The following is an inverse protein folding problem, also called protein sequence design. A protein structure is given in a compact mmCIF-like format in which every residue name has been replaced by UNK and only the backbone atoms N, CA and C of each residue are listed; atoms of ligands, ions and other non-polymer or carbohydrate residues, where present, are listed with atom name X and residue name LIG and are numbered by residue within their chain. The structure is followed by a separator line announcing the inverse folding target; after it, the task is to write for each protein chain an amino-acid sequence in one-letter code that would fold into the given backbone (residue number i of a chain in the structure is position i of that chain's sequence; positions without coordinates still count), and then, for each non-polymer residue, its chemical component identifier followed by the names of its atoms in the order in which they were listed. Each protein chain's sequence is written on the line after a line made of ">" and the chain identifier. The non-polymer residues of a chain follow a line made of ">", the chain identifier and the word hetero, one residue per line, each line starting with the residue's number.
data_IF_029270892762
#
_entry.id   IF_029270892762
#
_cell.length_a   1.000
_cell.length_b   1.000
_cell.length_c   1.000
_cell.angle_alpha   90.00
_cell.angle_beta   90.00
_cell.angle_gamma   90.00
#
_symmetry.space_group_name_H-M   'P 1'
#
loop_
_entity.id
_entity.type
_entity.pdbx_description
1 polymer ?
#
# COMPACT_ATOMS: atom_id res chain seq x y z
N UNK A 1 -9.65 -1.05 6.55
CA UNK A 1 -9.90 -1.78 5.01
C UNK A 1 -8.57 -1.97 4.88
N UNK A 2 -7.62 -3.17 4.86
CA UNK A 2 -6.44 -3.31 4.36
C UNK A 2 -6.52 -3.59 2.98
N UNK A 3 -5.32 -3.50 2.27
CA UNK A 3 -4.90 -3.65 0.73
C UNK A 3 -5.71 -4.87 -0.30
N UNK A 4 -5.40 -5.87 0.57
CA UNK A 4 -5.56 -7.20 -0.04
C UNK A 4 -6.87 -7.54 -0.24
N UNK A 5 -7.78 -6.96 0.77
CA UNK A 5 -9.16 -7.15 0.80
C UNK A 5 -9.70 -6.17 0.22
N UNK A 6 -9.47 -4.99 -0.04
CA UNK A 6 -9.53 -3.83 -1.18
C UNK A 6 -9.36 -4.51 -2.65
N UNK A 7 -8.02 -5.09 -3.16
CA UNK A 7 -7.86 -5.91 -4.52
C UNK A 7 -9.13 -6.81 -4.55
N UNK A 8 -8.95 -7.53 -3.84
CA UNK A 8 -10.54 -8.54 -3.75
C UNK A 8 -11.70 -7.65 -4.41
N UNK A 9 -11.88 -7.09 -3.58
CA UNK A 9 -13.41 -6.22 -3.85
C UNK A 9 -13.38 -6.13 -5.57
N UNK A 10 -11.61 -4.69 -5.66
CA UNK A 10 -12.21 -4.29 -7.02
C UNK A 10 -11.95 -5.63 -8.18
N UNK A 11 -11.57 -6.62 -7.79
CA UNK A 11 -11.69 -8.08 -9.22
C UNK A 11 -12.85 -8.46 -9.24
N UNK A 12 -13.82 -8.74 -8.26
CA UNK A 12 -14.70 -8.86 -7.75
C UNK A 12 -15.72 -7.93 -8.33
N UNK A 13 -16.01 -6.41 -8.24
CA UNK A 13 -16.63 -5.88 -8.61
C UNK A 13 -16.45 -5.79 -10.09
N UNK A 14 -15.92 -6.20 -10.95
CA UNK A 14 -15.22 -6.49 -12.37
C UNK A 14 -15.48 -7.53 -13.03
N UNK A 15 -15.87 -8.32 -11.71
CA UNK A 15 -16.28 -9.92 -12.21
C UNK A 15 -15.03 -10.48 -13.13
N UNK A 16 -13.91 -10.36 -12.65
CA UNK A 16 -12.86 -11.12 -13.05
C UNK A 16 -12.15 -12.03 -12.22
N UNK A 17 -11.45 -13.07 -12.88
CA UNK A 17 -11.56 -14.04 -12.53
C UNK A 17 -8.94 -14.05 -11.87
N UNK A 18 -8.72 -14.63 -10.94
CA UNK A 18 -7.49 -14.13 -10.96
C UNK A 18 -6.20 -14.36 -12.35
N UNK A 19 -6.61 -15.35 -12.95
CA UNK A 19 -6.18 -15.26 -13.89
C UNK A 19 -6.32 -13.76 -14.91
N UNK A 20 -7.20 -13.85 -15.11
CA UNK A 20 -7.75 -12.36 -16.09
C UNK A 20 -6.67 -11.06 -15.38
N UNK A 21 -6.81 -10.81 -14.25
CA UNK A 21 -5.76 -9.46 -13.11
C UNK A 21 -4.66 -10.44 -13.75
N UNK A 22 -4.03 -11.65 -13.68
CA UNK A 22 -2.70 -11.75 -13.81
C UNK A 22 -2.18 -11.27 -15.20
N UNK A 23 -2.85 -12.10 -15.94
CA UNK A 23 -2.75 -11.34 -17.43
C UNK A 23 -2.78 -10.08 -18.06
N UNK A 24 -3.74 -8.96 -17.22
CA UNK A 24 -3.71 -7.84 -17.48
C UNK A 24 -2.57 -6.86 -16.76
N UNK A 25 -2.27 -7.57 -15.08
CA UNK A 25 -1.50 -6.72 -14.75
C UNK A 25 0.24 -7.05 -14.84
N UNK A 26 -0.01 -8.54 -15.78
CA UNK A 26 1.38 -9.30 -16.04
C UNK A 26 2.20 -9.26 -14.58
N UNK A 27 0.96 -10.05 -13.47
CA UNK A 27 1.78 -10.56 -12.41
C UNK A 27 1.10 -12.06 -12.13
N UNK A 28 1.93 -12.70 -11.95
CA UNK A 28 1.43 -14.00 -11.54
C UNK A 28 0.47 -14.34 -10.35
N UNK A 29 -0.40 -14.92 -11.33
CA UNK A 29 -1.49 -15.41 -10.52
C UNK A 29 -1.66 -16.00 -8.84
N UNK A 30 -0.49 -16.80 -8.75
CA UNK A 30 -0.44 -16.86 -7.73
C UNK A 30 0.32 -15.93 -6.12
N UNK A 31 1.02 -14.82 -7.07
CA UNK A 31 0.99 -13.98 -6.18
C UNK A 31 0.05 -12.91 -5.85
N UNK A 32 -1.14 -12.57 -6.87
CA UNK A 32 -1.97 -12.04 -6.83
C UNK A 32 -2.85 -12.64 -5.87
N UNK A 33 -2.77 -13.72 -5.47
CA UNK A 33 -3.67 -14.65 -5.02
C UNK A 33 -3.38 -14.42 -3.47
N UNK A 34 -1.98 -14.40 -3.28
CA UNK A 34 -1.05 -14.12 -1.75
C UNK A 34 -1.19 -12.83 -1.65
N UNK A 35 -1.69 -11.92 -2.39
CA UNK A 35 -1.95 -10.04 -1.89
C UNK A 35 -3.43 -10.21 -1.46
N UNK A 36 -3.83 -11.13 -2.15
CA UNK A 36 -5.78 -10.70 -1.63
C UNK A 36 -5.75 -11.49 -0.08
N UNK A 37 -5.08 -12.40 0.59
CA UNK A 37 -4.87 -12.83 1.02
C UNK A 37 -3.44 -12.79 2.64
N UNK A 38 -3.10 -11.37 2.21
CA UNK A 38 -2.29 -10.85 3.04
C UNK A 38 -1.15 -11.28 3.53
N UNK A 39 -0.55 -12.63 2.16
CA UNK A 39 0.20 -12.96 2.84
C UNK A 39 1.54 -13.01 2.23
N UNK A 40 1.44 -11.76 1.41
CA UNK A 40 2.78 -11.10 0.30
C UNK A 40 2.44 -9.47 0.25
N UNK A 41 3.08 -8.80 0.43
CA UNK A 41 3.07 -7.18 -0.05
C UNK A 41 3.15 -7.56 -1.51
N UNK A 42 2.77 -6.62 -2.58
CA UNK A 42 3.50 -6.05 -3.85
C UNK A 42 4.58 -5.61 -3.68
N UNK A 43 5.19 -5.39 -5.00
CA UNK A 43 6.73 -4.51 -5.18
C UNK A 43 5.96 -3.01 -5.62
N UNK A 44 6.72 -1.73 -5.45
CA UNK A 44 6.30 -0.88 -6.03
C UNK A 44 5.95 -1.09 -7.41
N UNK A 45 6.48 -1.68 -8.08
CA UNK A 45 6.24 -2.17 -9.66
C UNK A 45 5.31 -2.92 -9.39
N UNK A 46 4.91 -4.04 -9.44
CA UNK A 46 3.68 -4.54 -8.76
C UNK A 46 2.63 -3.42 -8.41
N UNK A 47 2.64 -2.66 -7.67
CA UNK A 47 1.54 -1.73 -7.09
C UNK A 47 1.00 -0.74 -8.70
N UNK A 48 2.19 -0.43 -9.23
CA UNK A 48 2.13 0.72 -10.65
C UNK A 48 1.15 0.17 -11.31
N UNK A 49 1.65 -1.60 -12.09
CA UNK A 49 0.52 -2.36 -12.55
C UNK A 49 -0.84 -2.25 -12.30
N UNK A 50 -1.07 -2.52 -11.20
CA UNK A 50 -2.56 -2.68 -10.39
C UNK A 50 -3.28 -1.95 -10.54
N UNK A 51 -2.37 -0.42 -9.78
CA UNK A 51 -2.81 0.94 -9.77
C UNK A 51 -3.10 1.48 -11.53
N UNK A 52 -2.57 0.84 -12.70
CA UNK A 52 -2.91 0.88 -13.73
C UNK A 52 -4.36 0.16 -14.20
N UNK A 53 -4.22 -1.35 -13.86
CA UNK A 53 -5.15 -2.18 -14.16
C UNK A 53 -6.63 -1.93 -13.91
N UNK A 54 -6.09 -1.16 -12.66
CA UNK A 54 -7.77 -1.07 -11.67
C UNK A 54 -8.51 0.34 -12.30
N UNK A 55 -7.16 1.45 -12.57
CA UNK A 55 -7.32 2.99 -12.89
C UNK A 55 -7.62 3.37 -11.25
N UNK A 56 -6.94 3.15 -10.41
CA UNK A 56 -6.94 3.65 -9.42
C UNK A 56 -5.84 4.64 -9.28
N UNK A 57 -6.02 5.19 -8.42
CA UNK A 57 -4.67 6.32 -7.75
C UNK A 57 -3.53 5.73 -7.18
N UNK A 58 -2.26 5.87 -7.87
CA UNK A 58 -0.81 5.17 -7.56
C UNK A 58 -0.28 5.42 -6.20
N UNK A 59 -0.60 7.04 -5.59
CA UNK A 59 -0.15 7.74 -4.59
C UNK A 59 -0.94 7.08 -3.42
N UNK A 60 -2.20 7.23 -3.24
CA UNK A 60 -2.94 6.75 -2.43
C UNK A 60 -2.80 4.92 -2.45
N UNK A 61 -2.51 4.47 -2.90
CA UNK A 61 -2.15 2.68 -3.30
C UNK A 61 -0.82 2.63 -2.60
N UNK A 62 0.80 3.36 -2.68
CA UNK A 62 1.07 3.37 -1.97
C UNK A 62 1.08 3.79 -0.73
N UNK A 63 0.59 4.75 -0.13
CA UNK A 63 0.23 5.03 1.07
C UNK A 63 -0.07 3.87 1.89
N UNK A 64 -1.25 2.92 1.43
CA UNK A 64 -2.17 2.12 2.21
C UNK A 64 -1.33 0.73 1.84
N UNK A 65 0.01 0.65 0.94
CA UNK A 65 1.05 -0.35 0.92
C UNK A 65 1.83 -0.01 1.69
N UNK A 66 2.40 0.61 2.03
CA UNK A 66 3.54 1.25 3.16
C UNK A 66 3.10 1.36 4.31
N UNK A 67 1.48 1.57 4.79
CA UNK A 67 1.00 1.05 5.89
C UNK A 67 0.99 -0.10 6.47
N UNK A 68 0.75 -1.07 5.11
CA UNK A 68 0.43 -2.59 5.81
C UNK A 68 1.78 -3.12 5.74
N UNK A 69 2.93 -2.40 4.66
CA UNK A 69 4.03 -3.30 4.59
C UNK A 69 5.00 -3.15 6.61
N UNK A 70 4.69 -2.21 7.04
CA UNK A 70 5.19 -1.80 8.46
C UNK A 70 4.03 -2.60 9.51
N UNK A 71 2.75 -2.82 9.37
CA UNK A 71 2.18 -3.99 9.93
C UNK A 71 2.79 -5.29 9.87
N UNK A 72 2.74 -5.51 8.65
CA UNK A 72 3.06 -6.77 7.83
C UNK A 72 4.61 -7.04 9.03
N UNK A 73 5.74 -6.66 9.01
CA UNK A 73 6.87 -6.81 9.04
C UNK A 73 7.55 -6.88 10.18
N UNK A 74 6.36 -5.47 11.19
CA UNK A 74 6.96 -5.49 12.39
C UNK A 74 5.58 -5.65 13.33
N UNK A 75 4.23 -6.18 12.48
CA UNK A 75 3.20 -6.54 13.71
C UNK A 75 2.53 -5.39 14.25
N UNK A 76 1.30 -5.75 15.08
CA UNK A 76 0.70 -4.85 15.63
C UNK A 76 1.27 -4.68 16.87
N UNK A 77 1.65 -4.20 17.63
CA UNK A 77 2.16 -4.06 19.23
C UNK A 77 2.13 -2.83 19.40
N UNK A 78 2.01 -2.14 20.69
CA UNK A 78 2.84 -1.31 21.70
C UNK A 78 4.27 -0.71 20.75
N UNK A 79 5.11 -1.49 20.56
CA UNK A 79 6.49 -1.04 20.01
C UNK A 79 6.15 -0.32 18.52
N UNK A 80 5.74 -1.15 17.92
CA UNK A 80 5.36 -0.63 16.39
C UNK A 80 4.50 0.73 16.31
N UNK A 81 3.21 1.06 17.47
CA UNK A 81 2.22 2.03 17.80
C UNK A 81 3.59 3.38 18.32
N UNK A 82 4.25 3.49 18.75
CA UNK A 82 5.23 4.67 19.59
C UNK A 82 6.32 4.54 18.26
N UNK A 83 7.07 3.66 18.05
CA UNK A 83 7.60 3.74 16.28
C UNK A 83 7.01 4.87 15.20
N UNK A 84 5.59 4.43 15.19
CA UNK A 84 5.11 4.91 14.36
C UNK A 84 4.93 6.38 14.65
N UNK A 85 4.47 6.63 16.09
CA UNK A 85 4.22 8.27 17.07
C UNK A 85 5.88 9.20 16.86
N UNK A 86 6.85 8.26 16.92
CA UNK A 86 7.93 8.66 16.83
C UNK A 86 7.91 9.67 15.05
N UNK A 87 8.11 8.62 14.08
CA UNK A 87 7.88 9.18 12.61
C UNK A 87 6.98 10.49 12.93
N UNK A 88 5.62 10.33 13.06
CA UNK A 88 4.80 11.66 12.84
C UNK A 88 5.30 12.88 13.49
N UNK A 89 5.76 12.73 14.44
CA UNK A 89 6.54 14.12 15.14
C UNK A 89 7.76 14.68 14.31
N UNK A 90 8.60 13.42 13.78
CA UNK A 90 9.61 13.72 13.35
C UNK A 90 9.29 15.02 11.59
N UNK A 91 8.46 14.47 11.18
CA UNK A 91 7.44 14.69 9.93
C UNK A 91 6.74 16.34 10.59
N UNK A 92 6.59 16.60 11.51
CA UNK A 92 6.40 17.93 12.42
C UNK A 92 7.29 18.49 12.14
N UNK A 93 8.38 18.35 12.74
CA UNK A 93 9.21 19.15 12.98
C UNK A 93 10.03 19.48 11.37
N UNK A 94 10.27 18.43 10.51
CA UNK A 94 10.83 19.21 9.17
C UNK A 94 9.65 19.67 8.67
N UNK A 95 8.39 19.74 8.95
CA UNK A 95 7.00 20.64 8.49
C UNK A 95 7.23 22.13 9.33
N UNK A 96 7.78 22.50 10.62
CA UNK A 96 7.89 23.86 10.97
C UNK A 96 9.08 23.94 10.50
N UNK A 97 10.07 23.63 10.72
CA UNK A 97 11.31 24.15 10.06
C UNK A 97 11.15 24.23 8.37
N UNK A 98 10.83 23.83 7.50
CA UNK A 98 10.86 24.33 6.52
C UNK A 98 9.99 25.74 6.37
N UNK A 99 9.06 25.79 7.03
CA UNK A 99 8.06 27.57 6.56
C UNK A 99 9.10 28.08 7.41
N UNK A 100 9.62 28.13 8.40
CA UNK A 100 10.41 29.14 8.53
C UNK A 100 11.77 29.78 7.86
N UNK A 101 12.29 28.54 7.37
CA UNK A 101 13.52 29.06 6.32
C UNK A 101 12.66 29.39 4.99
N UNK A 102 11.39 29.59 4.72
CA UNK A 102 10.82 29.98 3.05
C UNK A 102 10.54 31.69 3.81
N UNK A 103 10.43 31.96 4.80
CA UNK A 103 10.20 33.19 5.37
C UNK A 103 10.97 34.57 5.78
N UNK A 104 12.49 33.51 5.77
CA UNK A 104 13.69 34.51 5.73
C UNK A 104 14.38 34.39 4.14
#
# INVERSE_FOLDING_TARGET
>A
MDFGTKLKGLRQGRNETLHTVAVGTNIDMTLLSKFERKERIPTDEQAKRIAKYFKIDLQELMIELTAQKIIFEYGLNDTTYEAANLVREAFVEYSTNSKEKKAT
#
